data_IF_756467574949
#
_entry.id   IF_756467574949
#
_cell.length_a   1.000
_cell.length_b   1.000
_cell.length_c   1.000
_cell.angle_alpha   90.00
_cell.angle_beta   90.00
_cell.angle_gamma   90.00
#
_symmetry.space_group_name_H-M   'P 1'
#
loop_
_entity.id
_entity.type
_entity.pdbx_description
1 polymer ?
#
# COMPACT_ATOMS: atom_id res chain seq x y z
N UNK A 1 -39.37 -8.51 8.26
CA UNK A 1 -37.63 -7.97 7.92
C UNK A 1 -37.35 -8.46 9.27
N UNK A 2 -35.69 -9.64 9.06
CA UNK A 2 -35.90 -9.60 10.53
C UNK A 2 -34.32 -8.75 10.63
N UNK A 3 -34.32 -8.17 12.35
CA UNK A 3 -33.30 -7.42 12.79
C UNK A 3 -31.66 -7.30 12.08
N UNK A 4 -31.22 -8.25 11.94
CA UNK A 4 -30.11 -8.97 11.35
C UNK A 4 -30.42 -8.37 9.86
N UNK A 5 -31.18 -8.09 8.97
CA UNK A 5 -31.56 -7.75 7.58
C UNK A 5 -31.53 -6.13 7.88
N UNK A 6 -31.70 -5.50 9.14
CA UNK A 6 -31.81 -4.28 8.78
C UNK A 6 -30.55 -3.51 8.93
N UNK A 7 -29.70 -4.33 10.05
CA UNK A 7 -28.27 -3.97 10.21
C UNK A 7 -27.67 -4.06 9.53
N UNK A 8 -27.37 -5.20 8.48
CA UNK A 8 -27.20 -5.16 6.98
C UNK A 8 -27.00 -3.92 6.10
N UNK A 9 -28.30 -3.37 5.97
CA UNK A 9 -28.48 -1.91 5.02
C UNK A 9 -28.05 -1.45 5.71
N UNK A 10 -28.32 -0.70 6.90
CA UNK A 10 -27.71 0.19 7.81
C UNK A 10 -26.03 0.20 7.58
N UNK A 11 -25.37 -0.76 7.86
CA UNK A 11 -23.71 -1.20 7.51
C UNK A 11 -23.33 -1.04 5.74
N UNK A 12 -24.05 -1.27 4.67
CA UNK A 12 -24.04 -1.03 3.74
C UNK A 12 -23.98 0.36 3.20
N UNK A 13 -25.31 1.10 3.53
CA UNK A 13 -25.17 2.76 3.15
C UNK A 13 -24.06 3.30 3.97
N UNK A 14 -23.70 3.54 5.35
CA UNK A 14 -22.83 3.86 6.18
C UNK A 14 -21.65 3.71 5.18
N UNK A 15 -21.14 2.50 4.90
CA UNK A 15 -19.88 2.09 3.87
C UNK A 15 -19.81 2.95 2.69
N UNK A 16 -21.16 3.11 2.10
CA UNK A 16 -21.24 3.96 0.76
C UNK A 16 -20.88 4.84 1.38
N UNK A 17 -21.33 6.09 2.16
CA UNK A 17 -21.11 7.25 2.39
C UNK A 17 -19.88 7.37 3.02
N UNK A 18 -19.44 6.19 3.25
CA UNK A 18 -17.69 6.55 3.93
C UNK A 18 -16.48 6.90 2.31
N UNK A 19 -17.12 5.65 1.69
CA UNK A 19 -16.32 5.52 0.34
C UNK A 19 -16.72 6.57 -0.41
N UNK A 20 -17.73 7.01 -0.70
CA UNK A 20 -18.15 8.37 -2.02
C UNK A 20 -17.29 9.44 -1.05
N UNK A 21 -17.36 9.88 0.32
CA UNK A 21 -16.08 10.70 0.89
C UNK A 21 -15.01 10.87 0.67
N UNK A 22 -14.05 9.80 1.13
CA UNK A 22 -12.78 9.48 0.30
C UNK A 22 -13.05 9.88 -0.84
N UNK A 23 -13.58 9.06 -2.01
CA UNK A 23 -13.28 9.81 -3.48
C UNK A 23 -13.60 10.99 -3.75
N UNK A 24 -14.50 12.02 -3.25
CA UNK A 24 -14.80 13.47 -3.35
C UNK A 24 -13.92 13.90 -2.61
N UNK A 25 -13.27 13.71 -1.35
CA UNK A 25 -12.16 14.34 -0.88
C UNK A 25 -10.54 14.54 -1.47
N UNK A 26 -10.71 13.41 -2.32
CA UNK A 26 -9.27 13.18 -3.14
C UNK A 26 -8.87 14.34 -4.04
N UNK A 27 -7.45 15.02 -3.79
CA UNK A 27 -6.80 15.95 -5.12
C UNK A 27 -5.70 15.33 -5.58
N UNK A 28 -5.92 15.25 -6.70
CA UNK A 28 -4.40 14.29 -7.59
C UNK A 28 -3.32 15.86 -7.72
N UNK A 29 -2.85 16.52 -7.51
CA UNK A 29 -2.14 17.79 -6.86
C UNK A 29 -1.07 17.54 -5.75
N UNK A 30 0.03 18.21 -6.22
CA UNK A 30 1.33 18.62 -4.98
C UNK A 30 1.25 19.51 -4.27
N UNK A 31 1.74 20.06 -3.26
CA UNK A 31 1.80 21.06 -2.79
C UNK A 31 3.30 21.12 -1.99
N UNK A 32 3.92 22.33 -1.92
CA UNK A 32 5.19 22.55 -1.08
C UNK A 32 4.62 23.00 -0.02
N UNK A 33 4.96 22.27 1.42
CA UNK A 33 3.83 22.48 2.45
C UNK A 33 4.75 24.05 3.29
N UNK A 34 5.80 24.47 2.54
CA UNK A 34 6.69 25.36 3.38
C UNK A 34 6.09 27.04 2.59
N UNK A 35 5.65 26.96 1.36
CA UNK A 35 4.92 28.01 0.35
C UNK A 35 3.55 28.17 0.30
N UNK A 36 3.01 26.95 0.69
CA UNK A 36 1.88 26.69 -0.33
C UNK A 36 1.11 26.57 -1.09
N UNK A 37 2.30 26.66 -2.46
CA UNK A 37 2.23 26.87 -3.26
C UNK A 37 1.54 25.31 -3.90
N UNK A 38 0.75 25.00 -4.86
CA UNK A 38 -0.20 24.14 -5.33
C UNK A 38 0.19 23.53 -6.93
N UNK A 39 1.06 22.15 -7.17
CA UNK A 39 1.10 21.95 -8.63
C UNK A 39 0.61 21.07 -9.05
N UNK A 40 -0.24 20.88 -9.82
CA UNK A 40 -0.72 19.89 -11.04
C UNK A 40 0.01 18.97 -11.92
N UNK A 41 1.47 19.25 -12.00
CA UNK A 41 2.26 18.40 -12.77
C UNK A 41 3.63 18.86 -12.17
N UNK A 42 4.37 17.78 -11.88
CA UNK A 42 5.95 17.98 -11.52
C UNK A 42 6.81 18.07 -12.60
N UNK A 43 6.73 18.33 -13.64
CA UNK A 43 7.59 18.50 -14.92
C UNK A 43 7.94 19.53 -14.96
N UNK A 44 9.44 19.98 -15.28
CA UNK A 44 10.23 20.76 -14.92
C UNK A 44 10.17 21.77 -13.40
N UNK A 45 9.90 20.88 -12.45
CA UNK A 45 9.90 20.84 -11.02
C UNK A 45 11.10 20.97 -10.84
N UNK A 46 11.61 21.71 -10.46
CA UNK A 46 13.24 21.92 -9.18
C UNK A 46 12.92 20.97 -7.63
N UNK A 47 13.62 20.11 -7.78
CA UNK A 47 13.74 18.51 -6.51
C UNK A 47 13.90 19.77 -5.15
N UNK A 48 12.49 19.57 -4.50
CA UNK A 48 12.35 20.26 -3.20
C UNK A 48 11.85 19.39 -2.55
N UNK A 49 12.62 19.34 -1.26
CA UNK A 49 12.13 18.36 -0.27
C UNK A 49 11.07 18.62 0.61
N UNK A 50 10.53 19.69 0.39
CA UNK A 50 9.72 20.09 0.96
C UNK A 50 8.02 19.52 0.29
N UNK A 51 8.36 19.06 -0.92
CA UNK A 51 7.19 18.73 -1.84
C UNK A 51 6.21 17.37 -1.32
N UNK A 52 5.00 17.88 -1.23
CA UNK A 52 4.15 16.62 -0.57
C UNK A 52 2.90 16.34 -1.72
N UNK A 53 2.24 14.95 -1.57
CA UNK A 53 1.46 14.70 -2.00
C UNK A 53 -0.07 15.48 -1.37
N UNK A 54 -0.81 16.15 -2.50
CA UNK A 54 -1.93 17.06 -1.61
C UNK A 54 -3.01 16.02 -1.05
N UNK A 55 -3.45 14.98 -0.64
CA UNK A 55 -4.36 14.05 -0.45
C UNK A 55 -3.24 13.10 0.50
N UNK A 56 -4.31 13.11 1.56
CA UNK A 56 -3.75 12.00 2.51
C UNK A 56 -4.00 10.26 1.75
N UNK A 57 -4.88 10.07 1.11
CA UNK A 57 -5.36 8.95 -0.13
C UNK A 57 -4.57 8.52 -0.86
N UNK A 58 -3.88 9.65 -1.39
CA UNK A 58 -2.53 9.15 -2.20
C UNK A 58 -1.07 8.88 -1.91
N UNK A 59 -1.55 8.86 -0.28
CA UNK A 59 0.24 7.97 0.43
C UNK A 59 0.66 6.82 0.58
N UNK A 60 1.73 6.62 0.07
CA UNK A 60 2.11 5.36 0.25
C UNK A 60 1.80 4.45 1.79
N UNK A 61 0.88 3.93 2.27
CA UNK A 61 0.78 3.57 3.33
C UNK A 61 0.01 2.25 3.49
N UNK A 62 -0.07 1.71 4.54
CA UNK A 62 -1.06 0.42 4.66
C UNK A 62 -2.27 0.76 4.87
N UNK A 63 -2.27 1.94 5.72
CA UNK A 63 -3.87 2.16 5.52
C UNK A 63 -4.86 2.72 4.26
N UNK A 64 -3.83 3.12 3.47
CA UNK A 64 -4.08 3.52 2.04
C UNK A 64 -4.67 1.78 1.27
N UNK A 65 -3.71 1.00 1.77
CA UNK A 65 -4.20 -0.54 1.09
C UNK A 65 -5.67 -1.35 1.47
N UNK A 66 -5.15 -1.20 2.69
CA UNK A 66 -6.15 -1.60 3.68
C UNK A 66 -7.56 -1.18 3.02
N UNK A 67 -7.86 -0.03 2.75
CA UNK A 67 -8.79 1.43 2.45
C UNK A 67 -8.78 0.76 0.81
N UNK A 68 -7.93 0.97 -0.11
CA UNK A 68 -7.86 0.55 -1.76
C UNK A 68 -8.73 -1.09 -1.61
N UNK A 69 -8.01 -2.14 -0.95
CA UNK A 69 -8.97 -2.88 -0.61
C UNK A 69 -10.38 -3.13 -0.56
N UNK A 70 -11.02 -2.34 0.58
CA UNK A 70 -12.19 -2.21 0.96
C UNK A 70 -12.77 -1.74 0.05
N UNK A 71 -12.53 -0.41 -0.87
CA UNK A 71 -13.47 -0.10 -1.98
C UNK A 71 -13.67 -1.07 -2.56
N UNK A 72 -12.34 -1.77 -3.05
CA UNK A 72 -12.61 -2.84 -4.22
C UNK A 72 -13.72 -3.91 -4.24
N UNK A 73 -13.59 -4.15 -2.86
CA UNK A 73 -14.69 -5.24 -2.49
C UNK A 73 -16.15 -4.77 -2.33
N UNK A 74 -15.86 -3.16 -2.06
CA UNK A 74 -17.48 -2.91 -1.63
C UNK A 74 -17.94 -2.62 -2.98
N UNK A 75 -17.19 -1.97 -4.32
CA UNK A 75 -17.51 -2.24 -5.24
C UNK A 75 -17.83 -2.97 -6.36
N UNK A 76 -17.29 -3.93 -5.49
CA UNK A 76 -17.74 -5.81 -6.45
C UNK A 76 -18.81 -5.96 -5.79
N UNK A 77 -18.99 -6.12 -4.02
CA UNK A 77 -20.72 -6.48 -3.78
C UNK A 77 -21.44 -5.45 -3.99
N UNK A 78 -21.90 -4.51 -4.58
CA UNK A 78 -22.61 -3.48 -5.09
C UNK A 78 -22.64 -3.64 -6.32
N UNK A 79 -22.07 -3.90 -7.05
CA UNK A 79 -22.11 -3.94 -8.29
C UNK A 79 -21.94 -2.58 -9.19
N UNK A 80 -20.46 -1.56 -8.14
CA UNK A 80 -20.50 -0.07 -8.63
C UNK A 80 -19.14 -0.41 -9.32
N UNK A 81 -18.77 -0.24 -10.51
CA UNK A 81 -16.94 0.55 -10.71
C UNK A 81 -16.56 1.25 -9.97
N UNK A 82 -17.22 2.15 -9.24
CA UNK A 82 -16.55 3.74 -9.33
C UNK A 82 -15.30 3.53 -8.33
N UNK A 83 -15.42 2.69 -7.47
CA UNK A 83 -14.73 2.67 -6.73
C UNK A 83 -13.58 2.05 -6.92
N UNK A 84 -13.51 0.95 -8.00
CA UNK A 84 -12.81 0.49 -8.62
C UNK A 84 -11.92 1.15 -9.53
N UNK A 85 -12.36 2.01 -10.29
CA UNK A 85 -11.67 3.28 -10.92
C UNK A 85 -11.29 4.36 -10.17
N UNK A 86 -11.97 4.39 -9.11
CA UNK A 86 -10.94 5.43 -8.22
C UNK A 86 -9.68 4.51 -7.37
N UNK A 87 -9.36 3.44 -7.52
CA UNK A 87 -8.26 2.81 -6.96
C UNK A 87 -7.35 2.73 -8.18
N UNK A 88 -7.41 2.59 -9.47
CA UNK A 88 -7.04 2.74 -10.49
C UNK A 88 -6.36 4.05 -10.51
N UNK A 89 -7.28 5.04 -10.66
CA UNK A 89 -7.11 6.36 -10.34
C UNK A 89 -5.44 6.99 -9.49
N UNK A 90 -6.13 6.34 -8.46
CA UNK A 90 -4.76 6.90 -7.42
C UNK A 90 -3.15 6.05 -8.11
N UNK A 91 -3.36 4.77 -7.93
CA UNK A 91 -2.42 3.97 -8.53
C UNK A 91 -1.49 4.82 -9.70
N UNK A 92 -2.31 4.56 -10.73
CA UNK A 92 -2.39 5.64 -11.74
C UNK A 92 -1.27 6.75 -11.58
N UNK A 93 -1.77 7.59 -10.85
CA UNK A 93 -0.86 9.14 -10.58
C UNK A 93 -0.06 8.74 -9.41
N UNK A 94 0.16 7.79 -8.42
CA UNK A 94 1.10 7.29 -7.74
C UNK A 94 2.57 6.99 -8.57
N UNK A 95 2.10 5.95 -9.85
CA UNK A 95 3.17 4.95 -10.77
C UNK A 95 3.14 6.02 -11.88
N UNK A 96 2.93 6.81 -12.30
CA UNK A 96 2.77 8.00 -13.11
C UNK A 96 4.67 8.66 -13.42
N UNK A 97 5.09 8.66 -14.80
CA UNK A 97 6.47 8.21 -14.53
C UNK A 97 7.13 9.70 -14.11
N UNK A 98 6.87 10.59 -14.36
CA UNK A 98 7.21 11.63 -14.20
C UNK A 98 7.19 11.98 -12.86
N UNK A 99 6.14 11.58 -11.53
CA UNK A 99 5.79 12.05 -10.39
C UNK A 99 6.89 10.75 -9.75
N UNK A 100 6.73 9.60 -10.24
CA UNK A 100 8.12 8.61 -9.79
C UNK A 100 9.39 9.09 -10.20
N UNK A 101 9.55 9.64 -11.35
CA UNK A 101 11.39 10.33 -11.68
C UNK A 101 11.41 11.54 -10.70
N UNK A 102 10.27 12.23 -10.73
CA UNK A 102 10.54 13.17 -9.30
C UNK A 102 10.69 12.61 -8.23
N UNK A 103 10.30 11.86 -7.53
CA UNK A 103 10.17 11.53 -6.26
C UNK A 103 11.05 10.87 -6.05
N UNK A 104 11.84 9.81 -6.61
CA UNK A 104 13.19 9.08 -7.00
C UNK A 104 13.84 9.82 -7.14
N UNK A 105 14.62 10.47 -7.20
CA UNK A 105 15.66 11.45 -7.50
C UNK A 105 15.51 12.53 -6.18
N UNK A 106 14.39 12.83 -5.72
CA UNK A 106 14.50 13.38 -4.34
C UNK A 106 14.83 12.67 -3.27
N UNK A 107 14.25 11.68 -3.50
CA UNK A 107 15.00 10.33 -2.58
C UNK A 107 16.04 10.29 -2.09
N UNK A 108 16.59 9.69 -3.83
CA UNK A 108 18.20 9.25 -4.26
C UNK A 108 18.99 10.75 -3.33
N UNK A 109 18.49 11.66 -3.36
CA UNK A 109 19.70 13.09 -3.12
C UNK A 109 19.43 13.23 -1.71
N UNK A 110 18.16 12.77 -1.15
CA UNK A 110 18.52 13.44 0.32
C UNK A 110 18.89 12.06 0.86
N UNK A 111 18.76 10.99 0.75
CA UNK A 111 19.52 9.72 1.21
C UNK A 111 20.98 10.05 1.46
N UNK A 112 21.62 10.48 0.27
CA UNK A 112 22.83 10.63 -0.32
C UNK A 112 23.56 11.48 1.04
N UNK A 113 22.27 12.62 0.85
CA UNK A 113 22.73 14.24 2.43
C UNK A 113 23.11 13.99 3.29
N UNK A 114 21.79 12.47 3.85
CA UNK A 114 21.45 12.82 5.22
C UNK A 114 20.83 11.36 6.06
N UNK A 115 20.70 10.20 4.89
CA UNK A 115 20.81 9.48 4.88
C UNK A 115 19.61 8.71 5.54
N UNK A 116 19.11 7.44 6.27
CA UNK A 116 17.86 7.06 6.57
C UNK A 116 17.02 7.96 7.31
N UNK A 117 17.66 8.61 7.80
CA UNK A 117 17.14 10.09 9.23
C UNK A 117 16.40 10.85 8.12
N UNK A 118 16.83 11.37 7.56
CA UNK A 118 16.40 12.46 6.37
C UNK A 118 14.98 12.41 5.73
N UNK A 119 14.69 10.65 5.07
CA UNK A 119 14.22 10.22 3.52
C UNK A 119 12.67 10.13 4.45
N UNK A 120 12.30 9.94 6.21
CA UNK A 120 11.17 9.60 6.18
C UNK A 120 9.67 10.63 6.21
N UNK A 121 10.44 11.72 5.92
CA UNK A 121 9.55 13.17 5.76
C UNK A 121 8.79 13.00 3.87
N UNK A 122 9.76 12.26 3.25
CA UNK A 122 9.62 12.43 1.74
C UNK A 122 8.20 11.73 1.79
N UNK A 123 7.64 12.43 0.44
CA UNK A 123 6.04 11.71 0.14
C UNK A 123 6.75 10.24 -0.79
N UNK A 124 6.08 8.98 -0.73
CA UNK A 124 6.29 7.95 -1.23
C UNK A 124 7.74 6.77 -0.62
N UNK A 125 8.12 7.98 0.20
CA UNK A 125 9.66 7.06 0.85
C UNK A 125 9.59 5.57 0.49
N UNK A 126 8.04 5.20 0.95
CA UNK A 126 8.03 3.71 1.34
C UNK A 126 8.24 3.23 0.28
N UNK A 127 8.00 3.61 -1.47
CA UNK A 127 8.11 2.83 -2.16
C UNK A 127 9.64 2.08 -2.91
N UNK A 128 9.98 3.19 -2.54
CA UNK A 128 11.87 3.63 -2.29
C UNK A 128 12.63 2.64 -1.59
N UNK A 129 12.24 2.62 -0.17
CA UNK A 129 12.71 1.92 0.79
C UNK A 129 12.57 0.67 0.83
N UNK A 130 10.74 0.06 0.39
CA UNK A 130 10.74 -1.41 0.46
C UNK A 130 11.16 -2.09 1.56
N UNK A 131 11.57 -1.78 3.13
CA UNK A 131 11.66 -2.23 3.79
C UNK A 131 11.09 -2.99 5.14
N UNK A 132 9.94 -2.37 5.11
CA UNK A 132 8.76 -3.09 6.40
C UNK A 132 8.26 -3.45 5.39
N UNK A 133 7.31 -4.96 6.24
CA UNK A 133 5.85 -4.95 5.83
C UNK A 133 4.60 -3.48 5.86
N UNK A 134 4.59 -3.18 6.58
CA UNK A 134 3.95 -1.63 6.75
C UNK A 134 4.13 -0.90 5.68
N UNK A 135 5.33 -1.04 4.74
CA UNK A 135 5.62 -0.27 3.50
C UNK A 135 4.75 -0.63 2.32
N UNK A 136 5.01 -2.25 2.26
CA UNK A 136 4.82 -2.74 1.22
C UNK A 136 3.29 -4.05 1.02
N UNK A 137 3.22 -4.83 2.43
CA UNK A 137 2.52 -5.53 2.53
C UNK A 137 1.10 -5.36 1.93
N UNK A 138 0.25 -4.54 2.57
CA UNK A 138 -1.45 -4.11 2.27
C UNK A 138 -1.60 -2.98 1.17
N UNK A 139 -0.63 -2.42 0.72
CA UNK A 139 -0.69 -1.66 -0.42
C UNK A 139 -0.04 -2.57 -1.41
N UNK A 140 0.79 -3.90 -1.76
CA UNK A 140 1.14 -4.73 -2.29
C UNK A 140 -0.21 -5.23 -2.77
N UNK A 141 -0.78 -5.64 -1.79
CA UNK A 141 -2.26 -7.00 -2.12
C UNK A 141 -2.95 -5.78 -2.76
N UNK A 142 -3.01 -5.22 -2.54
CA UNK A 142 -4.32 -4.06 -3.26
C UNK A 142 -3.85 -4.20 -4.73
N UNK A 143 -2.46 -3.76 -4.37
CA UNK A 143 -1.85 -3.77 -6.17
C UNK A 143 -2.06 -5.10 -6.80
N UNK A 144 -2.09 -6.24 -6.42
CA UNK A 144 -1.84 -7.47 -6.98
C UNK A 144 -3.36 -7.22 -7.65
N UNK A 145 -4.64 -7.08 -6.25
CA UNK A 145 -5.80 -7.44 -7.03
C UNK A 145 -6.37 -6.39 -7.82
N UNK A 146 -5.63 -4.93 -8.05
CA UNK A 146 -5.82 -4.50 -9.08
C UNK A 146 -5.30 -4.53 -10.27
N UNK A 147 -3.87 -5.39 -10.15
CA UNK A 147 -3.25 -5.59 -11.48
C UNK A 147 -3.59 -7.33 -12.37
N UNK A 148 -4.57 -7.96 -11.77
CA UNK A 148 -5.02 -8.67 -12.33
C UNK A 148 -6.32 -8.54 -13.31
N UNK A 149 -7.09 -7.27 -12.82
CA UNK A 149 -8.00 -6.37 -13.78
C UNK A 149 -7.08 -5.53 -14.88
N UNK A 150 -6.32 -4.92 -14.09
CA UNK A 150 -5.65 -3.57 -15.23
C UNK A 150 -4.77 -4.02 -14.98
N UNK A 151 -3.82 -4.94 -15.62
CA UNK A 151 -2.43 -4.91 -16.15
C UNK A 151 -1.66 -3.85 -16.60
N UNK A 152 -0.51 -3.77 -15.77
CA UNK A 152 0.64 -2.67 -16.22
C UNK A 152 1.97 -3.09 -15.78
N UNK A 153 2.45 -2.64 -16.65
CA UNK A 153 4.45 -3.04 -15.94
C UNK A 153 4.94 -2.34 -14.69
N UNK A 154 4.64 -1.01 -14.45
CA UNK A 154 4.78 -0.45 -13.56
C UNK A 154 4.39 -0.91 -12.17
N UNK A 155 2.88 -1.44 -11.95
CA UNK A 155 2.37 -2.34 -10.72
C UNK A 155 3.37 -4.15 -10.65
N UNK A 156 3.29 -4.44 -11.96
CA UNK A 156 4.18 -5.55 -11.91
C UNK A 156 5.57 -5.96 -11.19
N UNK A 157 6.33 -4.70 -11.74
CA UNK A 157 7.43 -4.64 -11.23
C UNK A 157 7.59 -4.25 -9.80
N UNK A 158 6.45 -3.30 -9.17
CA UNK A 158 6.25 -3.20 -7.37
C UNK A 158 5.96 -4.38 -6.60
N UNK A 159 5.28 -5.13 -7.17
CA UNK A 159 4.91 -6.53 -6.73
C UNK A 159 6.06 -7.60 -6.85
N UNK A 160 6.89 -7.76 -7.96
CA UNK A 160 8.03 -8.67 -8.39
C UNK A 160 8.93 -8.15 -6.93
N UNK A 161 9.40 -6.78 -6.56
CA UNK A 161 10.27 -6.16 -5.85
C UNK A 161 9.58 -6.38 -4.41
N UNK A 162 8.30 -6.35 -4.21
CA UNK A 162 7.57 -6.17 -2.58
C UNK A 162 7.84 -7.81 -2.39
N UNK A 163 7.36 -8.91 -3.53
CA UNK A 163 7.58 -10.51 -3.67
C UNK A 163 8.88 -10.86 -2.93
N UNK A 164 9.93 -10.49 -4.23
CA UNK A 164 11.41 -10.56 -3.41
C UNK A 164 11.87 -10.29 -1.45
N UNK A 165 11.24 -9.42 -1.61
CA UNK A 165 11.44 -8.74 0.34
C UNK A 165 10.68 -9.55 1.00
N UNK A 166 9.23 -10.11 0.51
CA UNK A 166 8.87 -10.05 1.81
C UNK A 166 9.20 -12.13 1.58
N UNK A 167 9.22 -12.47 0.49
CA UNK A 167 9.89 -13.76 0.81
C UNK A 167 10.78 -14.30 0.84
N UNK A 168 11.64 -13.39 0.74
CA UNK A 168 13.53 -13.71 0.73
C UNK A 168 13.90 -12.94 1.54
N UNK A 169 13.65 -11.52 1.72
CA UNK A 169 14.48 -10.53 2.35
C UNK A 169 13.94 -10.44 3.98
N UNK A 170 12.68 -10.95 4.44
CA UNK A 170 12.21 -9.98 5.60
C UNK A 170 12.87 -11.32 6.43
N UNK A 171 13.07 -10.88 7.78
CA UNK A 171 13.76 -11.58 8.76
C UNK A 171 12.86 -12.89 9.45
N UNK A 172 13.33 -13.90 9.51
CA UNK A 172 12.13 -14.85 9.91
C UNK A 172 12.99 -16.22 11.49
N UNK A 173 12.56 -16.15 12.59
CA UNK A 173 12.70 -16.72 13.18
C UNK A 173 13.03 -18.46 12.33
N UNK A 174 13.81 -19.26 13.40
CA UNK A 174 13.82 -20.62 13.69
C UNK A 174 12.66 -21.68 12.75
N UNK A 175 11.60 -20.93 13.07
CA UNK A 175 10.26 -21.65 12.82
C UNK A 175 9.70 -21.03 11.39
N UNK A 176 10.25 -19.95 10.79
CA UNK A 176 9.47 -19.59 9.77
C UNK A 176 8.70 -18.33 10.39
N UNK A 177 8.55 -18.16 11.17
CA UNK A 177 8.05 -16.73 11.46
C UNK A 177 8.46 -15.64 11.51
N UNK A 178 7.77 -14.94 10.35
CA UNK A 178 8.23 -12.89 10.19
C UNK A 178 8.87 -12.59 11.32
N UNK A 179 9.75 -12.01 11.67
CA UNK A 179 10.17 -11.28 12.75
C UNK A 179 10.98 -10.01 12.46
N UNK A 180 11.06 -8.90 13.09
CA UNK A 180 11.36 -7.55 13.13
C UNK A 180 13.04 -7.85 14.31
N UNK A 181 13.82 -6.79 13.45
CA UNK A 181 15.33 -6.72 13.93
C UNK A 181 15.10 -5.41 14.89
N UNK A 182 14.33 -4.17 14.80
CA UNK A 182 13.85 -3.36 15.82
C UNK A 182 12.58 -3.41 16.36
N UNK A 183 12.50 -3.23 17.20
CA UNK A 183 13.86 -2.63 18.63
C UNK A 183 14.84 -3.12 18.91
N UNK A 184 14.51 -4.52 18.70
CA UNK A 184 15.48 -5.94 19.13
C UNK A 184 14.63 -6.79 18.68
N UNK A 185 16.38 -7.83 18.25
CA UNK A 185 16.09 -8.83 16.79
C UNK A 185 14.90 -9.95 17.48
N UNK A 186 14.58 -10.49 16.67
CA UNK A 186 13.72 -11.48 16.41
C UNK A 186 12.61 -10.87 17.74
N UNK A 187 11.89 -9.75 17.37
CA UNK A 187 10.66 -8.83 18.02
C UNK A 187 9.43 -9.15 17.24
N UNK A 188 8.54 -9.88 17.58
CA UNK A 188 7.31 -9.86 16.88
C UNK A 188 6.32 -9.35 16.80
N UNK A 189 5.53 -9.18 16.36
CA UNK A 189 4.54 -7.76 16.29
C UNK A 189 2.96 -8.41 15.65
N UNK A 190 1.81 -8.39 15.99
CA UNK A 190 1.22 -9.32 15.89
C UNK A 190 0.43 -8.88 14.26
N UNK A 191 0.58 -7.61 14.55
CA UNK A 191 0.21 -6.78 12.54
C UNK A 191 1.14 -7.11 11.65
N UNK A 192 2.10 -8.02 12.25
CA UNK A 192 3.19 -8.20 11.13
C UNK A 192 2.45 -8.94 10.36
N UNK A 193 1.43 -10.20 11.07
CA UNK A 193 0.65 -11.32 10.29
C UNK A 193 -0.14 -10.73 9.31
N UNK A 194 -0.91 -9.71 9.79
CA UNK A 194 -1.84 -9.10 8.59
C UNK A 194 -0.97 -8.28 7.42
N UNK A 195 0.01 -7.57 7.85
CA UNK A 195 1.01 -6.85 6.64
C UNK A 195 1.24 -8.13 5.88
N UNK A 196 1.69 -9.08 5.99
CA UNK A 196 2.56 -10.12 5.31
C UNK A 196 1.82 -11.33 4.86
N UNK A 197 0.81 -11.66 5.15
CA UNK A 197 -0.48 -12.81 4.95
C UNK A 197 -1.32 -11.66 4.19
N UNK A 198 -1.59 -11.00 4.35
CA UNK A 198 -2.25 -10.15 2.92
C UNK A 198 -1.91 -10.13 1.63
N UNK A 199 -0.36 -9.77 1.60
CA UNK A 199 0.36 -10.05 0.20
C UNK A 199 0.68 -11.46 -0.19
N UNK A 200 1.22 -12.03 1.01
CA UNK A 200 1.59 -13.56 0.76
C UNK A 200 -0.13 -14.47 0.08
N UNK A 201 -0.80 -14.27 0.34
CA UNK A 201 -2.08 -15.04 0.20
C UNK A 201 -2.48 -14.40 -1.06
N UNK A 202 -2.53 -13.53 -1.55
CA UNK A 202 -2.78 -12.60 -2.89
C UNK A 202 -1.71 -13.23 -3.79
N UNK A 203 -0.47 -13.56 -3.75
CA UNK A 203 0.50 -13.74 -4.30
C UNK A 203 -0.01 -15.41 -4.69
N UNK A 204 -0.11 -16.24 -4.03
CA UNK A 204 -0.83 -17.85 -3.80
C UNK A 204 -2.04 -17.43 -5.01
N UNK A 205 -2.70 -16.71 -4.73
CA UNK A 205 -4.26 -16.38 -5.50
C UNK A 205 -3.76 -16.21 -7.30
N UNK A 206 -2.81 -15.43 -7.17
CA UNK A 206 -2.63 -15.22 -9.02
C UNK A 206 -1.50 -15.63 -9.35
N UNK A 207 -0.78 -16.84 -8.62
CA UNK A 207 0.00 -18.01 -9.05
C UNK A 207 0.02 -19.02 -9.32
N UNK A 208 -1.04 -19.67 -8.18
CA UNK A 208 -1.40 -20.93 -8.13
C UNK A 208 -0.21 -21.63 -7.75
N UNK A 209 0.64 -21.14 -6.85
CA UNK A 209 1.58 -21.75 -6.17
C UNK A 209 1.68 -21.78 -4.92
N UNK A 210 1.14 -23.44 -4.53
CA UNK A 210 1.25 -24.09 -2.68
C UNK A 210 2.32 -23.22 -1.42
N UNK A 211 3.22 -23.05 -2.45
CA UNK A 211 4.29 -22.03 -1.52
C UNK A 211 3.99 -20.64 -0.68
N UNK A 212 3.09 -20.29 -1.34
CA UNK A 212 2.36 -18.85 -1.17
C UNK A 212 1.51 -19.12 -0.07
N UNK A 213 0.95 -20.25 -0.54
CA UNK A 213 -0.16 -20.22 0.77
C UNK A 213 -0.10 -21.20 1.70
N UNK A 214 1.15 -21.81 1.78
CA UNK A 214 1.77 -22.74 3.38
C UNK A 214 2.44 -21.74 4.04
N UNK A 215 3.36 -20.51 3.49
CA UNK A 215 3.45 -19.83 4.24
C UNK A 215 2.65 -18.77 4.93
N UNK A 216 1.84 -18.52 3.84
CA UNK A 216 0.44 -17.78 4.99
C UNK A 216 -0.21 -18.30 5.90
N UNK A 217 -0.68 -19.85 5.80
CA UNK A 217 -1.14 -20.67 6.77
C UNK A 217 0.40 -20.70 8.01
N UNK A 218 1.25 -20.91 7.69
CA UNK A 218 1.82 -21.18 8.96
C UNK A 218 2.38 -19.59 9.46
N UNK A 219 2.79 -18.55 8.60
CA UNK A 219 2.53 -17.25 9.83
C UNK A 219 1.18 -17.01 10.61
N UNK A 220 -0.04 -17.42 10.59
CA UNK A 220 -1.04 -17.76 11.07
C UNK A 220 -0.83 -18.91 12.04
N UNK A 221 -0.41 -19.93 11.89
CA UNK A 221 -0.51 -21.06 12.76
C UNK A 221 0.95 -20.66 14.06
N UNK A 222 1.91 -20.11 13.51
CA UNK A 222 2.70 -19.68 14.46
C UNK A 222 2.48 -18.42 15.33
N UNK A 223 1.68 -17.24 14.78
CA UNK A 223 1.62 -16.21 15.62
C UNK A 223 0.63 -17.00 16.70
N UNK A 224 0.21 -17.81 16.63
CA UNK A 224 -1.13 -18.14 17.63
C UNK A 224 -0.09 -19.08 19.06
N UNK A 225 1.33 -19.26 18.63
CA UNK A 225 2.14 -19.70 19.67
C UNK A 225 2.89 -18.65 21.04
N UNK A 226 2.97 -17.68 19.79
CA UNK A 226 3.66 -16.36 20.69
C UNK A 226 2.68 -15.25 21.47
#
# INVERSE_FOLDING_TARGET
>A
MCIRDRDNAVAKEMAIKIADRIVASTVYEFKDVKTGKVYTSLDNVSLNPDMRVNSKYLNWHYTNGVTNMALMELGDKIQNRKYEDYVLKNMKFIFDKTNQSYFHRLYDKTFREGGWRAVPRLTWHMIYRNKRLDDNGPMGASLITLNQRHPDDAFQKYIETTNHHIMVSEPRLADGTIARLWPHENTIWADDAFMAVSFISRMGEVTGEKKYFDDAANQILNYTRY
#
